data_IF_658767311231
#
_entry.id   IF_658767311231
#
_cell.length_a   1.000
_cell.length_b   1.000
_cell.length_c   1.000
_cell.angle_alpha   90.00
_cell.angle_beta   90.00
_cell.angle_gamma   90.00
#
_symmetry.space_group_name_H-M   'P 1'
#
loop_
_entity.id
_entity.type
_entity.pdbx_description
1 polymer ?
#
# COMPACT_ATOMS: atom_id res chain seq x y z
N UNK A 1 13.14 18.09 -3.80
CA UNK A 1 13.82 17.55 -2.73
C UNK A 1 12.93 16.42 -1.93
N UNK A 2 13.93 15.16 -1.23
CA UNK A 2 13.17 14.53 -0.36
C UNK A 2 13.10 14.71 0.62
N UNK A 3 12.45 14.11 1.79
CA UNK A 3 12.45 14.12 3.27
C UNK A 3 13.62 13.75 4.08
N UNK A 4 14.52 13.21 3.12
CA UNK A 4 15.72 12.78 4.13
C UNK A 4 15.05 11.41 4.58
N UNK A 5 16.41 10.67 5.35
CA UNK A 5 15.98 9.45 5.82
C UNK A 5 16.39 7.92 5.31
N UNK A 6 16.40 6.95 6.05
CA UNK A 6 16.80 5.58 4.83
C UNK A 6 15.68 5.57 3.63
N UNK A 7 16.77 4.82 2.88
CA UNK A 7 15.91 4.23 2.04
C UNK A 7 14.76 3.37 2.11
N UNK A 8 13.80 3.10 1.53
CA UNK A 8 13.20 2.18 1.76
C UNK A 8 12.49 2.05 0.14
N UNK A 9 12.12 0.80 0.03
CA UNK A 9 11.48 0.11 -1.19
C UNK A 9 10.67 -0.63 -1.10
N UNK A 10 9.56 -0.81 -1.99
CA UNK A 10 8.63 -2.19 -1.79
C UNK A 10 9.22 -3.53 -2.47
N UNK A 11 8.90 -4.72 -2.77
CA UNK A 11 8.88 -5.75 -3.65
C UNK A 11 8.10 -6.71 -3.24
N UNK A 12 7.19 -6.55 -4.22
CA UNK A 12 5.92 -6.96 -4.43
C UNK A 12 6.41 -8.41 -4.78
N UNK A 13 5.65 -9.96 -4.01
CA UNK A 13 5.82 -11.09 -4.05
C UNK A 13 4.44 -11.93 -4.52
N UNK A 14 4.57 -12.73 -5.59
CA UNK A 14 3.20 -13.34 -6.09
C UNK A 14 2.91 -14.21 -4.78
N UNK A 15 1.56 -14.29 -4.33
CA UNK A 15 1.22 -15.28 -3.79
C UNK A 15 1.06 -16.84 -4.12
N UNK A 16 2.08 -17.78 -4.06
CA UNK A 16 1.69 -19.02 -4.59
C UNK A 16 0.74 -19.76 -4.26
N UNK A 17 -0.24 -19.35 -2.99
CA UNK A 17 -1.88 -20.05 -2.81
C UNK A 17 -2.86 -19.12 -2.28
N UNK A 18 -4.22 -19.62 -2.91
CA UNK A 18 -5.08 -18.69 -2.71
C UNK A 18 -5.00 -17.81 -1.13
N UNK A 19 -5.13 -18.51 -0.30
CA UNK A 19 -5.05 -17.78 1.09
C UNK A 19 -3.62 -16.82 1.27
N UNK A 20 -2.79 -16.58 0.50
CA UNK A 20 -1.60 -15.29 0.62
C UNK A 20 -2.08 -14.83 -0.81
N UNK A 21 -2.94 -14.32 -1.51
CA UNK A 21 -3.62 -13.72 -2.60
C UNK A 21 -4.10 -12.50 -1.61
N UNK A 22 -3.49 -11.20 -1.95
CA UNK A 22 -4.14 -9.99 -1.17
C UNK A 22 -5.30 -9.62 -2.04
N UNK A 23 -6.31 -8.80 -0.42
CA UNK A 23 -7.74 -8.69 -1.94
C UNK A 23 -7.84 -6.97 -1.72
N UNK A 24 -6.80 -6.25 -0.74
CA UNK A 24 -7.30 -5.25 -0.47
C UNK A 24 -5.85 -4.43 0.23
N UNK A 25 -4.98 -2.99 -0.12
CA UNK A 25 -4.15 -2.59 1.09
C UNK A 25 -4.82 -0.97 1.46
N UNK A 26 -4.08 -1.04 2.66
CA UNK A 26 -4.33 0.94 3.21
C UNK A 26 -2.99 1.01 3.79
N UNK A 27 -2.99 2.67 4.08
CA UNK A 27 -1.97 3.20 4.69
C UNK A 27 -2.21 3.28 6.14
N UNK A 28 -1.23 3.30 7.68
CA UNK A 28 -2.20 3.14 8.32
C UNK A 28 -0.84 4.17 9.22
N UNK A 29 -1.48 6.06 9.36
CA UNK A 29 -0.24 6.77 9.45
C UNK A 29 -0.66 7.02 11.37
N UNK A 30 0.19 6.81 12.22
CA UNK A 30 0.43 7.31 13.56
C UNK A 30 1.16 7.96 14.03
N UNK A 31 1.09 8.26 15.08
CA UNK A 31 1.83 9.35 16.15
C UNK A 31 2.52 9.15 16.88
N UNK A 32 2.66 7.69 17.26
CA UNK A 32 3.91 7.07 17.85
C UNK A 32 4.50 5.75 17.00
N UNK A 33 5.19 5.44 17.46
CA UNK A 33 5.73 3.78 16.67
C UNK A 33 4.96 2.99 17.13
N UNK A 34 5.29 2.01 15.92
CA UNK A 34 4.23 0.85 16.42
C UNK A 34 5.40 -0.56 16.84
N UNK A 35 5.54 -0.56 18.28
CA UNK A 35 6.80 -1.68 18.39
C UNK A 35 6.35 -2.86 17.98
N UNK A 36 5.69 -3.53 17.30
CA UNK A 36 5.44 -4.86 17.12
C UNK A 36 5.64 -4.36 15.09
N UNK A 37 6.44 -3.63 14.80
CA UNK A 37 6.48 -3.32 13.37
C UNK A 37 8.26 -2.66 13.23
N UNK A 38 8.69 -3.15 12.00
CA UNK A 38 9.76 -2.50 11.68
C UNK A 38 10.17 -1.88 10.17
N UNK A 39 8.43 -2.28 9.44
CA UNK A 39 8.39 -1.63 8.23
C UNK A 39 8.16 0.19 8.30
N UNK A 40 8.25 0.56 9.14
CA UNK A 40 8.12 2.65 8.50
C UNK A 40 8.94 3.11 7.53
N UNK A 41 7.77 3.55 6.55
CA UNK A 41 7.94 3.91 4.87
C UNK A 41 8.64 5.21 5.54
N UNK A 42 9.07 5.96 6.51
CA UNK A 42 9.42 7.23 6.75
C UNK A 42 10.81 7.48 7.75
N UNK A 43 10.98 5.87 8.01
CA UNK A 43 12.42 5.45 8.99
C UNK A 43 13.62 6.69 8.65
N UNK A 44 13.80 7.04 10.00
CA UNK A 44 14.62 8.24 9.83
C UNK A 44 14.57 9.62 9.33
N UNK A 45 13.15 9.56 9.10
CA UNK A 45 13.23 11.26 8.75
C UNK A 45 12.37 11.64 9.23
N UNK A 46 11.76 11.56 10.85
CA UNK A 46 10.73 11.83 11.72
C UNK A 46 9.53 12.38 11.39
N UNK A 47 8.32 12.34 12.74
CA UNK A 47 7.15 12.91 12.15
C UNK A 47 6.30 11.51 12.17
N UNK A 48 5.15 11.60 11.83
CA UNK A 48 4.37 10.39 12.06
C UNK A 48 4.94 8.83 11.83
N UNK A 49 4.86 8.10 12.32
CA UNK A 49 4.94 7.18 11.11
C UNK A 49 3.96 6.27 10.89
N UNK A 50 4.31 6.00 9.49
CA UNK A 50 3.77 5.30 8.49
C UNK A 50 3.86 3.81 8.07
N UNK A 51 2.94 3.08 7.42
CA UNK A 51 3.20 1.28 7.39
C UNK A 51 1.93 0.84 6.41
N UNK A 52 2.63 0.23 5.45
CA UNK A 52 1.70 -0.23 4.63
C UNK A 52 0.73 -1.51 5.63
N UNK A 53 -0.37 -1.68 5.30
CA UNK A 53 -1.04 -2.99 5.31
C UNK A 53 -2.37 -4.10 4.85
N UNK A 54 -2.13 -4.86 4.72
CA UNK A 54 -2.98 -5.28 3.45
C UNK A 54 -4.12 -6.55 4.42
N UNK A 55 -5.03 -6.98 3.45
CA UNK A 55 -6.01 -8.11 3.90
C UNK A 55 -5.75 -9.21 2.86
N UNK A 56 -6.25 -10.53 3.26
CA UNK A 56 -5.96 -11.89 2.61
C UNK A 56 -7.24 -12.53 2.81
N UNK A 57 -8.38 -11.72 2.41
CA UNK A 57 -9.97 -11.94 2.31
C UNK A 57 -9.93 -13.16 1.40
N UNK A 58 -10.81 -14.59 1.73
CA UNK A 58 -10.54 -15.39 0.74
C UNK A 58 -11.89 -16.09 0.60
N UNK A 59 -12.82 -15.14 0.92
CA UNK A 59 -13.95 -15.09 0.43
C UNK A 59 -13.98 -13.73 -0.52
N UNK A 60 -13.72 -12.69 -0.86
CA UNK A 60 -13.37 -12.03 -1.99
C UNK A 60 -12.90 -12.78 -3.00
N UNK A 61 -14.07 -12.12 -4.10
CA UNK A 61 -13.83 -12.38 -5.54
C UNK A 61 -12.95 -11.81 -6.55
N UNK A 62 -12.47 -11.02 -6.23
CA UNK A 62 -11.31 -10.10 -6.64
C UNK A 62 -10.26 -9.67 -5.88
N UNK A 63 -8.73 -10.24 -6.85
CA UNK A 63 -7.99 -9.99 -5.87
C UNK A 63 -6.59 -9.40 -6.75
N UNK A 64 -5.83 -8.86 -5.55
CA UNK A 64 -4.77 -7.87 -6.17
C UNK A 64 -3.39 -8.61 -7.29
N UNK A 65 -3.25 -8.10 -8.50
CA UNK A 65 -2.21 -8.46 -9.58
C UNK A 65 -1.21 -7.60 -9.83
N UNK A 66 -1.66 -6.06 -10.00
CA UNK A 66 -0.51 -5.15 -9.90
C UNK A 66 -0.57 -4.83 -9.19
N UNK A 67 0.76 -3.52 -8.55
CA UNK A 67 0.95 -2.50 -8.09
C UNK A 67 1.20 -1.67 -8.34
N UNK A 68 1.44 -0.30 -8.05
CA UNK A 68 2.34 0.74 -8.45
C UNK A 68 2.38 2.03 -7.19
N UNK A 69 3.82 2.81 -7.57
CA UNK A 69 3.99 3.65 -6.68
C UNK A 69 3.51 4.93 -7.72
N UNK A 70 2.43 5.48 -7.33
CA UNK A 70 1.94 7.01 -7.80
C UNK A 70 1.87 8.45 -7.33
N UNK A 71 2.86 9.13 -8.09
CA UNK A 71 3.28 10.53 -7.31
C UNK A 71 2.09 11.40 -8.02
N UNK A 72 1.98 12.42 -7.21
CA UNK A 72 1.21 13.50 -8.19
C UNK A 72 1.31 15.10 -7.09
N UNK A 73 1.24 15.68 -8.05
CA UNK A 73 1.32 17.05 -7.51
C UNK A 73 -0.16 17.89 -6.78
N UNK A 74 -1.11 17.16 -7.16
CA UNK A 74 -2.33 17.07 -6.22
C UNK A 74 -2.87 16.30 -5.49
N UNK A 75 -3.60 16.44 -4.65
CA UNK A 75 -4.15 15.42 -3.45
C UNK A 75 -5.76 14.59 -4.14
N UNK A 76 -5.46 13.54 -4.19
CA UNK A 76 -6.38 12.44 -4.97
C UNK A 76 -7.05 11.77 -4.06
N UNK A 77 -8.46 11.39 -4.91
CA UNK A 77 -9.69 10.99 -3.89
C UNK A 77 -10.28 9.77 -4.40
N UNK A 78 -9.72 9.31 -5.85
CA UNK A 78 -10.10 7.94 -6.41
C UNK A 78 -8.87 7.72 -7.47
N UNK A 79 -8.55 6.47 -7.53
CA UNK A 79 -7.24 6.12 -8.35
C UNK A 79 -7.36 6.65 -9.89
N UNK A 80 -5.96 6.58 -10.50
CA UNK A 80 -5.84 6.84 -11.38
C UNK A 80 -6.16 5.96 -12.49
N UNK A 81 -7.01 6.33 -14.06
CA UNK A 81 -6.89 5.19 -14.98
C UNK A 81 -6.56 4.43 -15.26
N UNK A 82 -6.98 2.94 -15.29
CA UNK A 82 -6.69 1.51 -15.30
C UNK A 82 -6.33 1.04 -14.15
N UNK A 83 -6.68 2.12 -12.78
CA UNK A 83 -6.06 1.34 -11.39
C UNK A 83 -7.62 1.14 -10.94
N UNK A 84 -7.61 -0.09 -9.84
CA UNK A 84 -8.74 -0.38 -9.52
C UNK A 84 -9.47 0.40 -8.38
N UNK A 85 -7.98 0.51 -7.21
CA UNK A 85 -8.06 1.17 -5.76
C UNK A 85 -6.86 1.64 -5.76
N UNK A 86 -6.83 2.40 -4.48
CA UNK A 86 -5.50 3.17 -4.36
C UNK A 86 -5.67 3.52 -2.18
N UNK A 87 -4.45 3.76 -2.12
CA UNK A 87 -4.45 3.92 -0.69
C UNK A 87 -4.45 5.55 -0.60
N UNK A 88 -5.07 6.03 0.83
CA UNK A 88 -4.64 7.40 1.53
C UNK A 88 -3.62 8.07 0.83
N UNK A 89 -3.27 9.25 0.98
CA UNK A 89 -1.80 10.07 1.01
C UNK A 89 -0.81 9.57 2.04
N UNK A 90 0.06 8.55 1.72
CA UNK A 90 1.58 8.37 2.36
C UNK A 90 2.47 8.78 2.89
N UNK A 91 2.05 10.40 1.96
CA UNK A 91 3.19 11.75 2.61
C UNK A 91 2.75 12.76 3.30
N UNK A 92 0.94 11.80 3.84
CA UNK A 92 0.11 13.09 4.67
C UNK A 92 0.81 13.92 5.94
N UNK A 93 1.05 14.92 5.71
CA UNK A 93 1.48 15.72 6.82
C UNK A 93 2.80 16.04 6.50
N UNK A 94 3.85 15.31 5.83
CA UNK A 94 5.33 16.08 5.23
C UNK A 94 5.46 16.64 4.27
N UNK A 95 4.22 17.62 3.66
CA UNK A 95 4.12 18.45 2.55
C UNK A 95 5.15 17.99 1.56
N UNK A 96 5.02 18.48 0.43
CA UNK A 96 5.34 18.43 -1.11
C UNK A 96 4.61 17.80 -1.93
N UNK A 97 5.15 16.74 -2.66
CA UNK A 97 4.24 15.60 -3.70
C UNK A 97 3.25 14.64 -3.07
N UNK A 98 1.95 14.82 -3.22
CA UNK A 98 1.44 13.60 -2.86
C UNK A 98 2.11 12.02 -3.21
N UNK A 99 1.82 11.03 -2.52
CA UNK A 99 2.32 9.41 -2.95
C UNK A 99 1.10 8.41 -2.66
N UNK A 100 0.80 7.57 -3.41
CA UNK A 100 0.00 6.86 -3.28
C UNK A 100 0.27 5.04 -3.48
N UNK A 101 -0.05 4.50 -3.26
CA UNK A 101 -0.28 2.98 -3.66
C UNK A 101 -1.34 2.73 -4.69
N UNK A 102 -1.36 2.13 -5.76
CA UNK A 102 -2.25 2.07 -6.65
C UNK A 102 -2.58 0.44 -7.16
N UNK A 103 -3.40 -0.37 -6.78
CA UNK A 103 -3.24 -1.66 -7.54
C UNK A 103 -4.60 -1.66 -8.34
N UNK A 104 -4.52 -3.58 -9.11
CA UNK A 104 -5.03 -3.71 -10.20
C UNK A 104 -5.72 -5.08 -9.29
N UNK A 105 -7.27 -5.16 -9.99
CA UNK A 105 -7.93 -6.55 -9.15
C UNK A 105 -7.93 -7.43 -10.46
N UNK A 106 -8.29 -8.75 -10.28
CA UNK A 106 -8.80 -9.77 -11.25
C UNK A 106 -9.68 -10.57 -10.51
N UNK A 107 -10.85 -11.31 -11.07
CA UNK A 107 -11.30 -12.07 -10.85
C UNK A 107 -10.37 -13.47 -10.48
N UNK A 108 -10.82 -13.70 -9.14
CA UNK A 108 -10.06 -15.44 -9.38
C UNK A 108 -11.00 -16.21 -9.69
N UNK A 109 -11.18 -17.27 -10.32
CA UNK A 109 -11.86 -18.38 -10.79
C UNK A 109 -11.46 -19.70 -10.49
N UNK A 110 -10.00 -19.77 -9.89
CA UNK A 110 -10.04 -20.90 -9.22
C UNK A 110 -10.70 -21.35 -7.75
N UNK A 111 -10.37 -22.56 -7.42
CA UNK A 111 -10.88 -23.30 -6.30
C UNK A 111 -9.25 -22.17 -5.24
N UNK A 112 -10.35 -21.77 -4.19
CA UNK A 112 -9.50 -21.21 -2.67
C UNK A 112 -9.66 -22.28 -1.56
N UNK A 113 -10.28 -23.18 -0.92
CA UNK A 113 -10.32 -24.15 -0.48
C UNK A 113 -8.91 -25.02 -0.61
N UNK A 114 -7.99 -25.99 0.21
CA UNK A 114 -7.14 -26.79 0.16
C UNK A 114 -7.42 -28.19 -0.81
#
# INVERSE_FOLDING_TARGET
MGFGGEYVWLVPKRAPRPKMMVDNFWTDIRGSADGNRNDDLAKGAGGDYRYFSWSNNMDATHYVTDVALWRTGDAQHSPTDGWDSMTGDINKGRGGDYLYLVWRKKQYCGPKGF
#
